data_IF_951556772126
#
_entry.id   IF_951556772126
#
_cell.length_a   1.000
_cell.length_b   1.000
_cell.length_c   1.000
_cell.angle_alpha   90.00
_cell.angle_beta   90.00
_cell.angle_gamma   90.00
#
_symmetry.space_group_name_H-M   'P 1'
#
loop_
_entity.id
_entity.type
_entity.pdbx_description
1 polymer ?
#
# COMPACT_ATOMS: atom_id res chain seq x y z
N UNK A 1 -9.01 65.79 47.07
CA UNK A 1 -8.47 65.38 46.36
C UNK A 1 -7.29 63.79 46.33
N UNK A 2 -7.29 62.89 45.75
CA UNK A 2 -6.84 62.13 46.71
C UNK A 2 -5.41 61.89 45.73
N UNK A 3 -4.40 62.19 46.26
CA UNK A 3 -2.82 61.22 46.14
C UNK A 3 -2.19 60.54 47.05
N UNK A 4 -1.96 59.32 46.90
CA UNK A 4 -1.18 58.79 47.85
C UNK A 4 -0.58 57.51 46.77
N UNK A 5 0.92 57.69 47.23
CA UNK A 5 2.05 56.60 46.68
C UNK A 5 2.95 56.59 47.76
N UNK A 6 3.23 55.36 48.62
CA UNK A 6 4.20 54.69 48.60
C UNK A 6 5.74 54.89 48.81
N UNK A 7 6.67 54.36 49.06
CA UNK A 7 6.37 53.06 49.61
C UNK A 7 7.58 52.99 50.53
N UNK A 8 7.34 51.78 52.28
CA UNK A 8 8.70 50.64 52.08
C UNK A 8 8.05 50.06 53.56
N UNK A 9 8.58 48.80 53.77
CA UNK A 9 8.63 48.45 54.99
C UNK A 9 8.38 46.76 54.81
N UNK A 10 9.95 46.38 54.96
CA UNK A 10 9.87 44.80 55.02
C UNK A 10 9.43 43.76 55.22
N UNK A 11 9.44 43.03 55.69
CA UNK A 11 9.15 41.50 56.85
C UNK A 11 9.53 40.64 55.44
N UNK A 12 10.55 39.88 55.85
CA UNK A 12 11.25 38.29 55.83
C UNK A 12 10.18 37.25 56.03
N UNK A 13 9.60 36.59 55.04
CA UNK A 13 9.14 35.34 55.74
C UNK A 13 10.08 33.98 54.70
N UNK A 14 10.78 32.84 55.09
CA UNK A 14 11.25 31.97 54.57
C UNK A 14 10.57 31.11 54.14
N UNK A 15 10.44 30.70 53.14
CA UNK A 15 9.35 29.23 52.57
C UNK A 15 10.26 28.13 52.86
N UNK A 16 9.99 27.09 53.62
CA UNK A 16 11.00 26.01 53.17
C UNK A 16 9.90 24.88 51.69
N UNK A 17 10.86 25.13 51.04
CA UNK A 17 10.46 23.82 50.24
C UNK A 17 10.78 22.65 50.02
N UNK A 18 9.66 21.90 50.29
CA UNK A 18 9.75 20.31 50.91
C UNK A 18 9.70 19.88 49.01
N UNK A 19 10.82 19.57 48.82
CA UNK A 19 11.05 19.15 47.54
C UNK A 19 10.67 16.80 47.50
N UNK A 20 9.34 17.04 47.32
CA UNK A 20 8.71 15.51 46.89
C UNK A 20 9.24 14.91 45.63
N UNK A 21 10.50 14.25 46.33
CA UNK A 21 11.24 12.76 45.29
C UNK A 21 9.59 12.55 44.20
N UNK A 22 10.06 13.17 43.04
CA UNK A 22 8.79 12.05 42.37
C UNK A 22 10.16 10.81 42.05
N UNK A 23 9.24 9.72 42.67
CA UNK A 23 9.43 8.40 42.11
C UNK A 23 9.65 8.35 40.81
N UNK A 24 10.73 8.18 40.13
CA UNK A 24 10.73 7.92 38.99
C UNK A 24 10.57 6.06 38.54
N UNK A 25 9.00 6.28 37.91
CA UNK A 25 8.65 4.70 37.92
C UNK A 25 9.83 4.26 36.63
N UNK A 26 10.08 3.15 36.80
CA UNK A 26 10.94 2.31 35.46
C UNK A 26 9.64 2.34 34.79
N UNK A 27 9.83 2.34 33.22
CA UNK A 27 9.25 2.64 32.15
C UNK A 27 9.25 0.93 31.85
N UNK A 28 8.21 0.64 31.85
CA UNK A 28 7.80 -0.90 31.88
C UNK A 28 8.27 -1.25 30.35
N UNK A 29 9.29 -1.49 30.09
CA UNK A 29 9.27 -2.30 28.90
C UNK A 29 7.93 -2.61 27.92
N UNK A 30 7.62 -2.66 27.22
CA UNK A 30 6.16 -2.87 26.44
C UNK A 30 6.31 -4.92 26.37
N UNK A 31 5.92 -5.51 26.73
CA UNK A 31 5.95 -6.99 26.34
C UNK A 31 5.91 -7.03 24.80
N UNK A 32 6.14 -7.58 23.89
CA UNK A 32 6.08 -7.56 22.41
C UNK A 32 5.57 -8.50 22.20
N UNK A 33 4.34 -7.90 21.46
CA UNK A 33 3.08 -8.45 21.29
C UNK A 33 3.56 -10.04 20.69
N UNK A 34 2.23 -10.67 20.97
CA UNK A 34 1.87 -12.44 20.68
C UNK A 34 2.51 -12.37 19.11
N UNK A 35 3.33 -13.02 18.43
CA UNK A 35 3.18 -13.03 16.49
C UNK A 35 2.16 -14.26 16.07
N UNK A 36 1.67 -13.15 14.85
CA UNK A 36 0.54 -13.53 14.32
C UNK A 36 0.71 -15.43 13.74
N UNK A 37 -0.39 -16.12 13.89
CA UNK A 37 -0.05 -17.71 13.38
C UNK A 37 -0.30 -17.73 11.85
N UNK A 38 1.05 -17.92 11.56
CA UNK A 38 1.04 -18.11 10.08
C UNK A 38 0.25 -19.81 9.53
N UNK A 39 -0.43 -19.33 8.54
CA UNK A 39 -0.67 -20.78 7.71
C UNK A 39 -0.62 -20.12 6.27
N UNK A 40 0.08 -21.72 5.87
CA UNK A 40 0.29 -21.52 3.59
C UNK A 40 -1.14 -22.19 3.27
N UNK A 41 -1.41 -21.23 2.74
CA UNK A 41 -2.80 -21.41 1.95
C UNK A 41 -2.45 -22.61 0.55
N UNK A 42 -3.41 -23.48 0.17
CA UNK A 42 -3.48 -24.45 -0.86
C UNK A 42 -2.88 -23.63 -2.08
N UNK A 43 -1.93 -24.31 -2.53
CA UNK A 43 -1.72 -24.34 -3.97
C UNK A 43 -2.23 -24.90 -4.97
N UNK A 44 -1.94 -24.86 -6.52
CA UNK A 44 -2.22 -25.81 -7.63
C UNK A 44 -1.90 -26.96 -7.60
N UNK A 45 -2.40 -28.31 -7.74
CA UNK A 45 -1.70 -29.42 -8.22
C UNK A 45 -0.47 -28.91 -8.93
N UNK A 46 0.61 -29.41 -8.91
CA UNK A 46 2.06 -29.55 -9.16
C UNK A 46 2.71 -28.45 -9.06
N UNK A 47 2.22 -27.75 -8.15
CA UNK A 47 2.78 -26.17 -8.07
C UNK A 47 4.05 -26.28 -7.24
N UNK A 48 5.27 -25.63 -7.40
CA UNK A 48 7.07 -25.76 -7.24
C UNK A 48 6.98 -24.22 -6.52
N UNK A 49 6.10 -23.28 -6.50
CA UNK A 49 6.22 -21.93 -5.95
C UNK A 49 4.94 -21.17 -6.20
N UNK A 50 4.38 -20.90 -5.20
CA UNK A 50 3.05 -19.64 -5.57
C UNK A 50 3.11 -18.74 -4.76
N UNK A 51 2.73 -17.64 -5.42
CA UNK A 51 2.61 -16.08 -4.38
C UNK A 51 1.26 -15.85 -4.48
N UNK A 52 0.96 -15.01 -3.43
CA UNK A 52 -0.40 -13.22 -3.36
C UNK A 52 0.30 -12.45 -3.98
N UNK A 53 -0.77 -12.28 -4.89
CA UNK A 53 -0.29 -10.63 -5.30
C UNK A 53 -1.41 -9.40 -5.09
N UNK A 54 -2.44 -9.47 -5.00
CA UNK A 54 -3.41 -9.18 -3.96
C UNK A 54 -4.79 -9.66 -3.24
N UNK A 55 -6.02 -9.36 -2.75
CA UNK A 55 -7.02 -9.86 -2.02
C UNK A 55 -7.65 -8.59 -1.51
N UNK A 56 -9.35 -9.24 -1.76
CA UNK A 56 -10.44 -8.20 -1.03
C UNK A 56 -10.45 -7.99 -0.13
N UNK A 57 -10.31 -6.83 0.57
CA UNK A 57 -10.66 -6.71 2.10
C UNK A 57 -12.10 -7.23 3.25
N UNK A 58 -12.63 -8.05 2.37
CA UNK A 58 -13.64 -9.01 3.03
C UNK A 58 -12.95 -10.37 3.12
N UNK A 59 -11.44 -10.56 2.88
CA UNK A 59 -11.04 -12.13 2.53
C UNK A 59 -11.72 -12.91 1.37
N UNK A 60 -12.49 -12.49 1.01
CA UNK A 60 -13.35 -13.85 0.55
C UNK A 60 -11.90 -14.25 -1.18
N UNK A 61 -11.86 -13.15 -1.84
CA UNK A 61 -10.91 -13.41 -3.06
C UNK A 61 -9.51 -13.10 -3.04
N UNK A 62 -8.46 -13.80 -3.31
CA UNK A 62 -7.44 -13.45 -3.78
C UNK A 62 -6.48 -13.92 -4.49
N UNK A 63 -5.42 -13.31 -5.48
CA UNK A 63 -5.08 -13.55 -6.39
C UNK A 63 -3.73 -13.74 -6.44
N UNK A 64 -3.22 -14.29 -7.77
CA UNK A 64 -1.31 -14.39 -7.34
C UNK A 64 -1.13 -15.21 -8.59
N UNK A 65 0.01 -15.64 -8.44
CA UNK A 65 0.83 -16.37 -9.83
C UNK A 65 1.19 -17.90 -9.04
N UNK A 66 1.44 -18.89 -10.18
CA UNK A 66 1.93 -20.30 -9.51
C UNK A 66 3.12 -20.87 -10.48
N UNK A 67 4.18 -21.55 -10.30
CA UNK A 67 4.80 -21.84 -11.03
C UNK A 67 4.59 -23.59 -11.14
N UNK A 68 4.16 -24.40 -12.05
CA UNK A 68 4.43 -25.97 -12.19
C UNK A 68 5.75 -26.27 -12.26
N UNK A 69 5.87 -28.05 -12.51
CA UNK A 69 7.23 -28.43 -12.49
C UNK A 69 7.13 -28.81 -13.77
N UNK A 70 6.68 -28.51 -14.93
CA UNK A 70 7.37 -27.72 -16.27
C UNK A 70 7.79 -26.83 -16.36
N UNK A 71 8.04 -25.43 -15.64
CA UNK A 71 8.60 -24.13 -15.51
C UNK A 71 7.25 -23.51 -15.90
N UNK A 72 5.89 -23.50 -15.97
CA UNK A 72 5.09 -22.44 -16.27
C UNK A 72 4.29 -22.09 -15.61
N UNK A 73 4.59 -21.00 -15.92
CA UNK A 73 3.54 -19.88 -15.56
C UNK A 73 1.99 -19.59 -14.84
N UNK A 74 1.41 -19.58 -14.21
CA UNK A 74 -0.16 -19.61 -14.07
C UNK A 74 -0.53 -18.64 -13.14
N UNK A 75 -1.99 -18.13 -13.43
CA UNK A 75 -2.56 -17.12 -12.73
C UNK A 75 -3.36 -18.00 -11.51
N UNK A 76 -3.77 -17.95 -10.13
CA UNK A 76 -4.26 -18.24 -9.08
C UNK A 76 -5.57 -17.56 -8.64
N UNK A 77 -6.45 -17.93 -8.22
CA UNK A 77 -7.42 -17.56 -7.80
C UNK A 77 -7.78 -18.56 -6.50
N UNK A 78 -7.51 -17.97 -5.06
CA UNK A 78 -8.22 -18.12 -4.26
C UNK A 78 -9.59 -17.56 -4.08
N UNK A 79 -10.59 -18.63 -3.90
CA UNK A 79 -11.99 -17.95 -3.37
C UNK A 79 -12.40 -19.18 -2.52
N UNK A 80 -12.91 -18.35 -1.34
CA UNK A 80 -13.27 -18.48 -0.27
C UNK A 80 -12.27 -19.65 0.75
N UNK A 81 -11.08 -19.37 0.57
CA UNK A 81 -9.86 -20.03 0.81
C UNK A 81 -9.32 -21.63 -0.47
N UNK A 82 -9.88 -21.28 -1.29
CA UNK A 82 -9.84 -23.33 -2.23
C UNK A 82 -9.20 -22.06 -3.49
N UNK A 83 -8.13 -22.88 -3.81
CA UNK A 83 -7.25 -22.63 -5.34
C UNK A 83 -7.69 -23.28 -6.29
N UNK A 84 -7.55 -22.29 -7.21
CA UNK A 84 -8.08 -22.76 -8.86
C UNK A 84 -7.15 -21.72 -9.80
N UNK A 85 -6.74 -23.16 -10.83
CA UNK A 85 -6.18 -21.54 -12.05
C UNK A 85 -7.30 -20.44 -12.45
N UNK A 86 -7.21 -19.30 -12.90
CA UNK A 86 -7.63 -18.45 -13.15
C UNK A 86 -7.18 -18.18 -14.57
N UNK A 87 -7.86 -17.92 -15.43
CA UNK A 87 -7.85 -17.65 -17.05
C UNK A 87 -8.56 -16.00 -16.93
N UNK A 88 -7.42 -15.86 -17.69
CA UNK A 88 -8.41 -14.12 -18.25
C UNK A 88 -7.49 -14.18 -19.67
N UNK A 89 -8.21 -14.87 -20.77
CA UNK A 89 -8.19 -15.07 -22.24
C UNK A 89 -8.35 -13.69 -23.20
N UNK A 90 -7.45 -12.94 -23.22
CA UNK A 90 -7.27 -11.56 -23.96
C UNK A 90 -6.92 -11.57 -25.78
N UNK A 91 -6.75 -12.46 -26.04
CA UNK A 91 -6.41 -12.75 -27.42
C UNK A 91 -5.04 -12.99 -27.80
N UNK A 92 -4.11 -11.92 -26.99
CA UNK A 92 -2.78 -11.93 -26.83
C UNK A 92 -1.58 -12.65 -25.79
N UNK A 93 -3.02 -13.89 -24.89
CA UNK A 93 -2.71 -14.62 -24.03
C UNK A 93 -3.28 -14.50 -22.44
N UNK A 94 -3.04 -15.00 -21.41
CA UNK A 94 -3.98 -14.55 -20.42
C UNK A 94 -3.09 -13.58 -19.82
N UNK A 95 -4.16 -12.34 -19.70
CA UNK A 95 -3.75 -11.26 -18.70
C UNK A 95 -3.19 -12.27 -17.34
N UNK A 96 -1.97 -11.10 -16.98
CA UNK A 96 -1.83 -10.78 -15.71
C UNK A 96 -2.81 -10.13 -14.30
N UNK A 97 -3.08 -10.84 -13.72
CA UNK A 97 -3.99 -10.11 -12.80
C UNK A 97 -3.27 -9.21 -11.76
N UNK A 98 -3.79 -7.61 -11.23
CA UNK A 98 -3.31 -6.50 -10.20
C UNK A 98 -3.76 -6.52 -9.19
N UNK A 99 -5.32 -6.65 -9.00
CA UNK A 99 -5.87 -6.29 -7.98
C UNK A 99 -7.34 -7.24 -7.83
N UNK A 100 -8.56 -7.12 -7.28
CA UNK A 100 -9.48 -7.97 -7.25
C UNK A 100 -10.43 -7.36 -5.73
N UNK A 101 -11.58 -6.88 -6.52
CA UNK A 101 -12.49 -6.28 -5.15
C UNK A 101 -13.71 -7.40 -4.16
N UNK A 102 -14.41 -6.73 -3.60
CA UNK A 102 -15.72 -7.65 -2.96
C UNK A 102 -15.93 -8.23 -3.68
N UNK A 103 -16.73 -8.37 -5.27
CA UNK A 103 -17.22 -8.63 -6.32
C UNK A 103 -16.75 -10.11 -6.93
N UNK A 104 -15.46 -10.10 -6.70
CA UNK A 104 -14.84 -10.87 -7.67
C UNK A 104 -14.35 -10.74 -9.03
N UNK A 105 -14.47 -9.36 -8.87
CA UNK A 105 -14.24 -8.86 -9.98
C UNK A 105 -12.72 -8.10 -9.90
N UNK A 106 -12.05 -8.48 -11.54
CA UNK A 106 -10.60 -8.70 -11.34
C UNK A 106 -10.09 -7.76 -12.46
N UNK A 107 -9.27 -6.87 -12.16
CA UNK A 107 -8.54 -5.58 -12.55
C UNK A 107 -7.18 -6.48 -13.17
N UNK A 108 -6.12 -6.56 -14.54
CA UNK A 108 -5.52 -7.16 -14.82
C UNK A 108 -4.43 -6.21 -16.37
N UNK A 109 -3.71 -7.10 -16.45
CA UNK A 109 -2.37 -6.02 -17.68
C UNK A 109 -2.16 -7.69 -18.65
N UNK A 110 -2.01 -7.23 -19.91
CA UNK A 110 -1.32 -8.14 -20.63
C UNK A 110 0.18 -6.83 -21.27
N UNK A 111 1.55 -6.88 -21.67
CA UNK A 111 2.33 -6.49 -22.42
C UNK A 111 3.06 -7.21 -23.14
N UNK A 112 2.90 -6.69 -24.12
CA UNK A 112 3.81 -6.92 -25.72
C UNK A 112 4.76 -6.26 -25.91
N UNK A 113 6.23 -6.18 -25.90
CA UNK A 113 7.12 -5.61 -25.72
C UNK A 113 6.90 -4.36 -24.44
N UNK A 114 6.99 -3.12 -24.99
CA UNK A 114 6.48 -2.16 -24.07
C UNK A 114 5.66 -1.46 -24.16
N UNK A 115 4.34 -1.91 -24.43
CA UNK A 115 2.98 -1.75 -24.94
C UNK A 115 2.60 -2.58 -23.85
N UNK A 116 1.87 -1.67 -22.92
CA UNK A 116 1.04 -2.34 -21.85
C UNK A 116 -0.65 -2.11 -22.39
N UNK A 117 -1.63 -3.00 -22.16
CA UNK A 117 -2.92 -2.81 -21.95
C UNK A 117 -3.82 -3.73 -21.03
N UNK A 118 -4.71 -2.60 -20.52
CA UNK A 118 -5.22 -2.62 -18.99
C UNK A 118 -6.83 -3.43 -18.91
N UNK A 119 -7.13 -4.50 -18.74
CA UNK A 119 -8.23 -5.36 -19.08
C UNK A 119 -8.87 -5.55 -17.59
N UNK A 120 -10.04 -5.73 -17.64
CA UNK A 120 -11.62 -6.16 -16.77
C UNK A 120 -11.91 -7.23 -16.64
N UNK A 121 -11.67 -8.30 -15.86
CA UNK A 121 -12.37 -9.57 -15.75
C UNK A 121 -13.42 -9.01 -15.11
N UNK A 122 -14.76 -9.81 -15.20
CA UNK A 122 -15.98 -9.86 -14.25
C UNK A 122 -16.81 -11.30 -14.89
N UNK A 123 -16.79 -12.25 -13.98
CA UNK A 123 -17.97 -13.34 -14.05
C UNK A 123 -17.97 -14.28 -15.48
N UNK A 124 -16.37 -14.13 -15.45
CA UNK A 124 -15.75 -14.53 -17.08
C UNK A 124 -15.60 -14.16 -18.37
N UNK A 125 -16.52 -12.94 -18.43
CA UNK A 125 -15.96 -11.86 -19.38
C UNK A 125 -15.19 -10.98 -19.26
N UNK A 126 -13.78 -11.13 -20.39
CA UNK A 126 -12.65 -10.07 -20.78
C UNK A 126 -13.56 -8.46 -20.98
N UNK A 127 -13.11 -7.30 -20.73
CA UNK A 127 -13.17 -6.46 -21.55
C UNK A 127 -12.06 -5.65 -21.89
N UNK A 128 -11.62 -5.26 -22.33
CA UNK A 128 -10.25 -4.10 -22.57
C UNK A 128 -10.77 -2.69 -22.03
N UNK A 129 -9.67 -2.05 -21.53
CA UNK A 129 -9.83 -0.47 -20.64
C UNK A 129 -9.70 0.46 -21.47
N UNK A 130 -10.61 1.54 -22.00
CA UNK A 130 -9.91 2.06 -23.26
C UNK A 130 -8.88 2.68 -23.00
N UNK A 131 -8.15 3.16 -23.75
CA UNK A 131 -7.16 3.97 -23.94
C UNK A 131 -7.43 5.90 -23.44
N UNK A 132 -7.32 6.28 -22.15
CA UNK A 132 -7.17 7.84 -22.81
C UNK A 132 -6.63 8.72 -24.18
N UNK A 133 -6.92 9.20 -24.45
CA UNK A 133 -6.47 10.23 -25.38
C UNK A 133 -4.89 10.61 -25.57
N UNK A 134 -4.22 9.89 -26.68
CA UNK A 134 -3.23 9.83 -26.94
C UNK A 134 -1.95 9.00 -26.05
N UNK A 135 -2.66 8.15 -24.72
CA UNK A 135 -2.35 7.43 -24.45
C UNK A 135 -1.78 6.05 -24.98
N UNK A 136 -0.22 5.48 -24.90
CA UNK A 136 0.00 4.62 -25.73
C UNK A 136 0.22 3.27 -24.91
N UNK A 137 0.39 3.56 -23.65
CA UNK A 137 -0.12 1.99 -22.56
C UNK A 137 -0.84 2.82 -21.33
N UNK A 138 -1.61 1.63 -20.64
CA UNK A 138 -2.41 1.44 -19.76
C UNK A 138 -2.08 0.56 -18.86
N UNK A 139 -1.60 0.86 -17.92
CA UNK A 139 -1.43 0.25 -16.31
C UNK A 139 -2.40 0.29 -15.20
N UNK A 140 -3.35 -0.56 -15.39
CA UNK A 140 -4.58 -0.48 -14.37
C UNK A 140 -4.23 -1.10 -13.10
N UNK A 141 -3.90 -0.62 -11.72
CA UNK A 141 -2.91 -0.73 -10.40
C UNK A 141 -3.87 -1.27 -9.43
N UNK A 142 -5.49 -1.09 -9.50
CA UNK A 142 -6.44 -0.91 -7.86
C UNK A 142 -7.97 -0.78 -8.48
N UNK A 143 -8.87 -1.46 -8.02
CA UNK A 143 -10.31 -1.97 -8.24
C UNK A 143 -10.95 -1.68 -6.94
N UNK A 144 -11.66 -0.44 -6.65
CA UNK A 144 -12.90 -0.60 -5.39
C UNK A 144 -13.67 -1.31 -5.55
N UNK A 145 -14.67 -1.36 -4.20
CA UNK A 145 -16.19 -2.41 -4.20
C UNK A 145 -16.93 -1.53 -5.41
N UNK A 146 -16.83 -0.71 -5.87
CA UNK A 146 -18.08 0.00 -6.16
C UNK A 146 -17.57 -0.50 -8.26
N UNK A 147 -16.68 -1.25 -8.21
CA UNK A 147 -15.77 -1.82 -9.64
C UNK A 147 -15.42 -0.37 -10.53
N UNK A 148 -15.04 0.98 -9.72
CA UNK A 148 -14.49 1.71 -10.15
C UNK A 148 -13.06 1.45 -10.22
N UNK A 149 -12.06 1.40 -11.15
CA UNK A 149 -10.66 1.44 -11.36
C UNK A 149 -9.99 3.00 -11.45
N UNK A 150 -8.47 2.56 -10.59
CA UNK A 150 -7.67 3.56 -10.82
C UNK A 150 -6.00 3.14 -10.89
N UNK A 151 -5.34 4.00 -12.04
CA UNK A 151 -4.34 3.15 -12.02
C UNK A 151 -3.35 4.65 -12.82
N UNK A 152 -2.55 4.17 -13.99
CA UNK A 152 -1.41 5.17 -14.83
C UNK A 152 -1.36 4.84 -16.16
N UNK A 153 -1.47 5.49 -16.88
CA UNK A 153 -1.32 5.54 -18.05
C UNK A 153 -0.21 6.30 -19.25
N UNK A 154 0.47 6.34 -20.07
CA UNK A 154 1.59 6.81 -20.69
C UNK A 154 1.55 7.11 -21.90
N UNK A 155 2.49 8.12 -22.25
CA UNK A 155 1.66 8.99 -23.77
C UNK A 155 2.67 8.35 -24.23
N UNK A 156 3.91 7.75 -24.54
CA UNK A 156 4.68 6.93 -24.84
C UNK A 156 5.33 5.60 -23.65
N UNK A 157 5.51 4.62 -24.92
CA UNK A 157 5.83 2.82 -23.95
C UNK A 157 7.26 3.05 -23.01
N UNK A 158 8.14 3.96 -23.19
CA UNK A 158 9.10 4.11 -22.80
C UNK A 158 8.90 5.23 -21.66
N UNK A 159 7.89 5.92 -21.43
CA UNK A 159 7.95 7.88 -20.74
C UNK A 159 7.63 7.88 -19.82
N UNK A 160 8.46 8.23 -18.42
CA UNK A 160 8.27 8.61 -17.34
C UNK A 160 7.38 9.92 -17.39
N UNK A 161 6.22 9.93 -18.16
CA UNK A 161 5.34 10.81 -18.31
C UNK A 161 3.85 10.28 -18.07
N UNK A 162 4.00 9.69 -16.97
CA UNK A 162 2.92 8.81 -16.33
C UNK A 162 1.76 9.50 -15.76
N UNK A 163 0.46 9.74 -16.43
CA UNK A 163 -0.29 9.96 -15.30
C UNK A 163 -1.41 9.28 -15.14
N UNK A 164 -2.26 9.51 -14.14
CA UNK A 164 -3.30 8.87 -13.16
C UNK A 164 -4.35 9.06 -13.64
N UNK A 165 -4.98 8.17 -13.83
CA UNK A 165 -6.29 7.99 -14.58
C UNK A 165 -7.40 7.09 -13.96
N UNK A 166 -8.42 7.24 -13.79
CA UNK A 166 -9.61 6.15 -13.67
C UNK A 166 -10.13 5.82 -14.53
N UNK A 167 -10.71 4.60 -14.62
CA UNK A 167 -12.32 4.02 -15.38
C UNK A 167 -13.18 3.79 -14.64
N UNK A 168 -14.53 4.58 -14.47
CA UNK A 168 -15.95 4.05 -14.07
C UNK A 168 -15.95 2.34 -14.17
N UNK A 169 -17.37 2.13 -13.18
CA UNK A 169 -17.63 0.39 -13.00
C UNK A 169 -18.32 0.29 -14.31
N UNK A 170 -18.61 1.28 -15.77
CA UNK A 170 -18.98 1.72 -17.11
C UNK A 170 -18.11 1.48 -17.82
N UNK A 171 -16.66 1.83 -17.58
CA UNK A 171 -15.44 1.73 -18.39
C UNK A 171 -15.00 3.16 -18.85
N UNK A 172 -16.01 4.19 -18.93
CA UNK A 172 -15.41 5.67 -19.09
C UNK A 172 -14.40 6.05 -18.23
N UNK A 173 -13.61 6.35 -19.43
CA UNK A 173 -11.85 6.67 -18.54
C UNK A 173 -12.03 8.29 -18.54
N UNK A 174 -11.35 8.98 -17.31
CA UNK A 174 -10.80 10.56 -16.41
C UNK A 174 -9.57 10.23 -16.50
N UNK A 175 -9.08 11.47 -16.95
CA UNK A 175 -7.55 11.70 -16.61
C UNK A 175 -7.67 12.49 -15.72
N UNK A 176 -6.87 12.02 -14.24
CA UNK A 176 -6.49 13.05 -12.96
C UNK A 176 -5.70 14.13 -13.40
N UNK A 177 -5.94 15.28 -12.69
CA UNK A 177 -5.14 16.64 -12.65
C UNK A 177 -3.96 15.91 -12.22
N UNK A 178 -3.10 16.52 -13.27
CA UNK A 178 -1.65 16.63 -12.24
C UNK A 178 -0.89 18.05 -11.70
N UNK A 179 -0.88 18.32 -10.64
CA UNK A 179 -0.31 19.18 -10.21
C UNK A 179 0.65 20.47 -10.81
N UNK A 180 1.13 21.36 -10.66
CA UNK A 180 1.54 22.34 -11.00
C UNK A 180 3.09 22.25 -11.06
N UNK A 181 3.94 22.07 -11.64
CA UNK A 181 5.49 22.19 -11.77
C UNK A 181 5.78 20.36 -11.40
N UNK A 182 4.97 19.57 -11.61
CA UNK A 182 4.97 17.85 -12.10
C UNK A 182 5.26 17.08 -13.29
N UNK A 183 5.90 16.99 -13.61
CA UNK A 183 5.75 15.97 -15.16
C UNK A 183 5.44 14.28 -15.04
N UNK A 184 5.43 14.04 -13.75
CA UNK A 184 4.63 12.57 -13.41
C UNK A 184 3.64 12.71 -12.30
N UNK A 185 2.86 11.31 -12.92
CA UNK A 185 1.38 10.98 -11.81
C UNK A 185 1.56 9.61 -11.82
N UNK A 186 2.12 8.91 -10.60
CA UNK A 186 1.20 7.92 -10.25
C UNK A 186 0.29 7.46 -9.52
N UNK A 187 -0.67 6.09 -9.41
CA UNK A 187 -1.63 6.12 -8.79
C UNK A 187 -1.15 4.90 -7.92
N UNK A 188 -1.37 4.77 -6.75
CA UNK A 188 -1.21 3.54 -5.83
C UNK A 188 -2.34 2.77 -5.53
N UNK A 189 -3.41 3.58 -4.42
CA UNK A 189 -5.00 2.81 -4.36
C UNK A 189 -6.28 3.63 -4.50
N UNK A 190 -7.62 3.23 -4.05
CA UNK A 190 -8.87 3.95 -4.66
C UNK A 190 -9.31 3.50 -3.26
N UNK A 191 -10.29 4.64 -2.70
CA UNK A 191 -11.28 3.97 -1.56
C UNK A 191 -12.72 4.05 -2.04
N UNK A 192 -13.49 3.33 -1.43
CA UNK A 192 -14.85 3.10 -1.32
C UNK A 192 -15.41 4.17 -1.91
N UNK A 193 -15.52 5.33 -1.82
CA UNK A 193 -15.60 7.01 -2.05
C UNK A 193 -15.43 7.41 -3.47
N UNK A 194 -14.11 6.49 -3.72
CA UNK A 194 -14.08 7.26 -5.07
C UNK A 194 -12.60 8.13 -4.89
N UNK A 195 -11.87 8.49 -3.89
CA UNK A 195 -10.79 8.82 -3.25
C UNK A 195 -9.35 8.15 -3.91
N UNK A 196 -8.91 8.42 -5.20
CA UNK A 196 -7.64 8.29 -5.26
C UNK A 196 -6.39 8.36 -4.36
N UNK A 197 -4.96 8.03 -4.43
CA UNK A 197 -4.34 8.15 -3.58
C UNK A 197 -2.92 7.54 -4.85
N UNK A 198 -1.69 8.18 -4.49
CA UNK A 198 -0.78 8.14 -5.21
C UNK A 198 0.72 9.14 -5.11
N UNK A 199 1.37 9.20 -5.96
CA UNK A 199 2.84 10.34 -5.60
C UNK A 199 2.81 10.90 -7.30
N UNK A 200 3.08 12.21 -6.80
CA UNK A 200 3.75 13.06 -8.17
C UNK A 200 5.41 13.44 -7.89
N UNK A 201 5.95 12.93 -9.65
CA UNK A 201 7.32 13.08 -9.67
C UNK A 201 7.59 14.20 -10.44
N UNK A 202 8.36 15.27 -10.23
CA UNK A 202 9.14 16.51 -10.66
C UNK A 202 10.60 15.30 -11.14
N UNK A 203 10.46 14.68 -12.25
CA UNK A 203 11.81 14.17 -12.83
C UNK A 203 12.75 15.31 -14.06
N UNK A 204 14.20 15.07 -13.31
CA UNK A 204 14.79 15.85 -14.89
C UNK A 204 15.36 14.98 -15.52
N UNK A 205 14.99 15.03 -16.40
CA UNK A 205 15.07 13.87 -17.85
C UNK A 205 16.54 13.82 -18.06
N UNK A 206 17.17 15.27 -17.97
CA UNK A 206 18.62 15.33 -18.37
C UNK A 206 19.57 15.06 -17.95
N UNK A 207 19.05 14.89 -16.37
CA UNK A 207 20.14 14.20 -15.01
C UNK A 207 20.00 13.03 -14.73
N UNK A 208 18.54 12.29 -15.26
CA UNK A 208 17.80 11.22 -14.68
C UNK A 208 17.60 11.58 -13.01
N UNK A 209 17.39 12.26 -12.71
CA UNK A 209 16.77 12.39 -11.13
C UNK A 209 15.26 12.81 -10.64
N UNK A 210 15.08 12.80 -9.20
CA UNK A 210 14.57 13.10 -9.29
C UNK A 210 14.48 14.43 -8.25
N UNK A 211 13.84 15.47 -8.65
CA UNK A 211 13.73 17.10 -8.37
C UNK A 211 13.17 16.90 -6.67
N UNK A 212 12.03 16.76 -7.19
CA UNK A 212 10.75 16.38 -5.82
C UNK A 212 9.69 15.22 -6.29
N UNK A 213 9.65 14.64 -5.01
CA UNK A 213 8.10 14.21 -5.16
C UNK A 213 7.28 13.71 -3.78
N UNK A 214 6.35 13.91 -4.29
CA UNK A 214 4.90 14.07 -3.24
C UNK A 214 3.49 13.19 -3.44
N UNK A 215 3.17 13.04 -2.32
CA UNK A 215 1.93 11.90 -2.03
C UNK A 215 1.00 13.20 -2.08
N UNK A 216 -0.31 12.55 -3.25
CA UNK A 216 -1.24 13.49 -3.50
C UNK A 216 -2.43 12.39 -3.24
N UNK A 217 -3.46 13.14 -2.56
CA UNK A 217 -5.13 12.63 -2.88
C UNK A 217 -5.91 13.35 -3.94
N UNK A 218 -6.30 12.59 -4.86
CA UNK A 218 -7.68 12.84 -5.27
C UNK A 218 -8.85 12.76 -5.31
N UNK A 219 -10.08 13.73 -5.13
CA UNK A 219 -10.97 13.22 -4.91
C UNK A 219 -11.99 12.99 -5.83
N UNK A 220 -13.02 12.10 -5.93
CA UNK A 220 -14.23 11.68 -6.68
C UNK A 220 -14.38 12.87 -8.17
N UNK A 221 -14.40 14.46 -7.38
CA UNK A 221 -15.09 15.20 -7.74
C UNK A 221 -14.23 16.12 -8.63
N UNK A 222 -12.58 15.49 -8.81
CA UNK A 222 -11.11 16.08 -9.61
C UNK A 222 -10.84 17.07 -8.91
N UNK A 223 -10.94 17.46 -7.25
CA UNK A 223 -10.34 18.39 -6.55
C UNK A 223 -9.20 17.41 -6.41
N UNK A 224 -7.85 18.20 -5.83
CA UNK A 224 -6.80 17.11 -5.24
C UNK A 224 -6.02 18.64 -4.18
N UNK A 225 -5.32 17.59 -3.08
CA UNK A 225 -4.39 18.19 -2.68
C UNK A 225 -3.27 17.18 -2.22
N UNK A 226 -1.87 18.26 -2.02
CA UNK A 226 -0.77 17.25 -1.23
C UNK A 226 -1.23 16.93 -0.11
N UNK A 227 -0.49 15.61 0.59
CA UNK A 227 -0.03 15.15 1.32
C UNK A 227 1.47 15.20 1.94
N UNK A 228 1.48 16.19 2.92
CA UNK A 228 2.37 16.64 3.16
C UNK A 228 3.35 15.76 4.39
N UNK A 229 5.09 15.76 4.46
CA UNK A 229 5.27 15.27 5.15
C UNK A 229 5.79 15.24 6.80
N UNK A 230 5.92 15.05 7.72
CA UNK A 230 6.32 15.71 8.40
C UNK A 230 7.53 16.43 9.16
N UNK A 231 8.43 16.41 8.15
CA UNK A 231 9.16 17.24 8.07
C UNK A 231 9.32 17.97 7.07
N UNK A 232 9.75 19.29 6.83
CA UNK A 232 9.45 20.29 6.04
C UNK A 232 10.57 19.85 4.45
N UNK A 233 9.74 19.84 3.20
CA UNK A 233 10.42 19.38 1.97
C UNK A 233 10.64 18.16 1.77
N UNK A 234 10.75 17.31 2.74
CA UNK A 234 10.66 15.93 2.38
C UNK A 234 9.91 14.95 1.26
N UNK A 235 10.05 14.07 0.50
CA UNK A 235 9.69 13.48 -0.30
C UNK A 235 8.49 12.63 0.24
N UNK A 236 7.69 12.47 -0.04
CA UNK A 236 6.62 11.58 0.34
C UNK A 236 5.71 10.78 -0.52
N UNK A 237 5.37 9.59 -0.57
CA UNK A 237 4.67 8.70 -1.12
C UNK A 237 3.32 7.91 -0.51
N UNK A 238 1.81 8.50 -1.10
CA UNK A 238 0.81 7.97 -0.38
C UNK A 238 0.81 6.63 -1.30
N UNK A 239 0.49 5.37 -0.34
CA UNK A 239 0.57 3.67 -0.45
C UNK A 239 -0.58 3.20 -0.77
N UNK A 240 -1.36 3.33 0.10
CA UNK A 240 -2.93 2.70 0.26
C UNK A 240 -3.60 3.56 1.53
N UNK A 241 -5.20 3.75 1.02
CA UNK A 241 -5.84 4.43 1.53
C UNK A 241 -7.23 3.48 1.88
N UNK A 242 -7.93 3.58 3.05
CA UNK A 242 -9.09 2.82 3.53
C UNK A 242 -9.74 4.19 4.79
N UNK A 243 -11.12 3.86 4.31
CA UNK A 243 -12.29 4.85 5.05
C UNK A 243 -11.63 6.45 5.09
N UNK A 244 -11.06 7.09 4.47
CA UNK A 244 -9.74 8.17 3.86
C UNK A 244 -9.08 8.31 4.43
N UNK A 245 -8.55 7.39 5.47
CA UNK A 245 -6.97 6.86 6.44
C UNK A 245 -6.53 6.47 4.88
N UNK A 246 -5.04 7.28 4.77
CA UNK A 246 -4.33 6.99 4.11
C UNK A 246 -2.97 6.39 4.66
N UNK A 247 -2.09 5.36 4.21
CA UNK A 247 -0.68 5.18 4.54
C UNK A 247 0.59 5.36 3.48
N UNK A 248 1.74 5.42 3.60
CA UNK A 248 2.55 5.24 2.83
C UNK A 248 3.60 5.90 3.64
N UNK A 249 4.89 6.50 2.73
CA UNK A 249 6.38 6.84 3.32
C UNK A 249 6.81 8.16 3.15
N UNK A 250 8.03 8.91 3.60
CA UNK A 250 8.31 10.10 3.81
C UNK A 250 10.00 9.70 3.71
N UNK A 251 10.51 10.17 3.44
CA UNK A 251 12.08 9.85 2.67
C UNK A 251 13.14 9.96 4.02
N UNK A 252 13.73 8.52 3.47
CA UNK A 252 15.26 8.62 4.26
C UNK A 252 15.77 7.36 4.36
N UNK A 253 14.42 6.80 5.31
CA UNK A 253 14.49 5.17 5.88
C UNK A 253 13.55 4.51 6.44
N UNK A 254 12.19 4.11 5.67
CA UNK A 254 11.52 2.86 6.84
C UNK A 254 10.53 3.89 7.45
N UNK A 255 10.51 4.99 7.71
CA UNK A 255 9.45 5.81 8.58
C UNK A 255 8.14 5.89 7.96
N UNK A 256 7.35 4.89 7.92
CA UNK A 256 5.74 5.08 7.93
C UNK A 256 5.20 6.27 8.41
N UNK A 257 4.28 6.72 7.26
CA UNK A 257 3.53 7.79 7.48
C UNK A 257 2.08 7.62 7.49
N UNK A 258 1.12 8.29 7.96
CA UNK A 258 -0.38 8.13 7.66
C UNK A 258 -1.12 9.10 7.77
N UNK A 259 -1.64 9.46 6.72
CA UNK A 259 -2.58 10.97 6.69
C UNK A 259 -4.42 10.56 6.82
N UNK A 260 -4.89 11.76 6.64
CA UNK A 260 -6.11 11.64 6.98
C UNK A 260 -6.31 12.27 5.68
N UNK A 261 -7.33 12.10 4.08
CA UNK A 261 -7.15 11.57 3.01
C UNK A 261 -7.77 13.47 2.30
N UNK A 262 -8.58 14.13 3.83
CA UNK A 262 -9.68 15.05 3.42
C UNK A 262 -8.86 16.45 4.14
N UNK A 263 -8.07 16.41 4.97
CA UNK A 263 -7.44 17.16 5.89
C UNK A 263 -5.89 17.51 5.34
N UNK A 264 -5.56 16.42 5.21
CA UNK A 264 -3.63 16.44 4.86
C UNK A 264 -3.28 16.33 5.90
N UNK A 265 -3.90 16.40 7.00
CA UNK A 265 -3.16 16.06 7.90
C UNK A 265 -2.46 15.04 8.30
N UNK A 266 -0.96 14.96 8.47
CA UNK A 266 0.06 13.99 8.90
C UNK A 266 0.50 13.26 10.04
N UNK A 267 0.62 12.11 10.07
CA UNK A 267 1.04 11.43 11.61
C UNK A 267 2.23 10.64 11.24
N UNK A 268 2.80 10.18 11.84
CA UNK A 268 3.94 9.08 12.73
C UNK A 268 3.33 8.10 12.71
N UNK A 269 3.77 6.97 12.09
CA UNK A 269 2.85 5.63 12.63
C UNK A 269 4.66 5.34 13.47
N UNK A 270 3.83 4.26 14.40
CA UNK A 270 4.72 3.65 15.09
C UNK A 270 6.00 2.45 14.40
N UNK A 271 5.50 2.57 13.68
CA UNK A 271 5.97 1.00 12.87
C UNK A 271 7.01 0.88 12.17
N UNK A 272 8.05 0.76 11.94
CA UNK A 272 9.06 1.20 10.76
C UNK A 272 8.25 0.36 9.69
N UNK A 273 9.07 0.76 7.99
CA UNK A 273 8.55 -0.23 6.68
C UNK A 273 8.07 0.97 6.06
N UNK A 274 7.61 -0.24 5.11
CA UNK A 274 6.88 0.57 3.71
C UNK A 274 5.28 -0.21 4.05
N UNK A 275 4.43 0.43 4.40
CA UNK A 275 3.19 0.28 4.32
C UNK A 275 2.82 0.00 2.50
N UNK A 276 1.91 -1.50 2.97
CA UNK A 276 1.33 -2.10 1.92
C UNK A 276 -0.27 -1.85 1.62
N UNK A 277 -0.81 -2.51 3.15
CA UNK A 277 -2.40 -1.79 3.07
C UNK A 277 -2.88 -1.62 4.45
N UNK A 278 -3.65 -0.76 4.11
CA UNK A 278 -4.77 -0.73 5.69
C UNK A 278 -6.02 -0.58 5.36
N UNK A 279 -6.89 -1.50 6.70
CA UNK A 279 -8.16 -1.80 6.90
C UNK A 279 -8.95 -0.28 7.17
N UNK A 280 -10.08 -0.67 7.73
CA UNK A 280 -10.94 -0.26 7.75
C UNK A 280 -10.98 0.24 9.66
N UNK A 281 -10.63 -0.70 10.31
CA UNK A 281 -9.80 -0.54 11.65
C UNK A 281 -8.82 0.39 11.94
N UNK A 282 -8.53 0.33 11.08
CA UNK A 282 -6.73 1.45 10.74
C UNK A 282 -5.60 0.11 11.33
N UNK A 283 -5.55 -1.22 11.41
CA UNK A 283 -4.43 -1.82 11.27
C UNK A 283 -3.52 -1.18 9.99
N UNK A 284 -2.41 -1.30 9.80
CA UNK A 284 -1.49 -0.93 8.67
C UNK A 284 -0.54 -1.98 9.06
N UNK A 285 -0.68 -3.34 7.25
CA UNK A 285 0.68 -3.97 7.01
C UNK A 285 2.12 -3.45 6.72
N UNK A 286 2.97 -3.78 6.90
CA UNK A 286 4.08 -3.41 6.19
C UNK A 286 5.51 -4.23 5.86
N UNK A 287 6.09 -3.82 5.01
CA UNK A 287 7.42 -4.36 5.07
C UNK A 287 8.41 -3.60 5.47
N UNK A 288 9.08 -4.13 6.24
CA UNK A 288 10.05 -3.25 6.49
C UNK A 288 11.67 -3.51 6.49
N UNK A 289 11.20 -4.62 5.62
CA UNK A 289 13.07 -5.29 4.99
C UNK A 289 12.05 -6.77 4.55
N UNK A 290 13.71 -7.84 4.68
CA UNK A 290 13.22 -9.48 4.19
C UNK A 290 13.02 -9.89 5.93
N UNK A 291 11.49 -10.48 5.77
CA UNK A 291 11.58 -11.18 6.96
C UNK A 291 11.16 -10.74 8.24
N UNK A 292 11.21 -9.39 8.75
CA UNK A 292 10.70 -8.72 9.52
C UNK A 292 9.31 -7.88 8.86
N UNK A 293 8.38 -8.36 8.73
CA UNK A 293 7.18 -8.03 8.36
C UNK A 293 6.25 -7.99 9.64
N UNK A 294 5.59 -6.96 9.74
CA UNK A 294 4.77 -6.42 10.57
C UNK A 294 3.01 -5.86 10.10
N UNK A 295 2.36 -6.68 11.21
CA UNK A 295 0.94 -5.90 11.24
C UNK A 295 0.79 -4.61 12.84
N UNK A 296 0.96 -3.88 12.60
CA UNK A 296 0.53 -2.61 13.35
C UNK A 296 -0.87 -2.50 13.31
N UNK A 297 -1.38 -3.05 14.45
CA UNK A 297 -2.45 -3.06 14.83
C UNK A 297 -2.83 -2.48 16.40
N UNK A 298 -3.83 -0.97 16.71
CA UNK A 298 -4.31 -0.50 17.49
C UNK A 298 -2.81 0.07 17.78
N UNK A 299 -1.96 0.60 17.61
CA UNK A 299 -0.43 1.14 17.68
C UNK A 299 0.71 -0.10 17.99
N UNK A 300 0.20 -0.99 18.28
CA UNK A 300 0.86 -2.76 18.62
C UNK A 300 1.35 -2.89 17.34
N UNK A 301 2.72 -2.81 17.45
CA UNK A 301 3.76 -4.27 16.02
C UNK A 301 3.36 -5.63 16.63
N UNK A 302 3.18 -6.35 15.75
CA UNK A 302 2.37 -7.71 15.78
C UNK A 302 3.67 -8.08 14.56
N UNK A 303 4.49 -9.04 14.85
CA UNK A 303 5.46 -9.65 13.99
C UNK A 303 4.31 -10.83 13.03
N UNK A 304 4.77 -10.88 11.18
CA UNK A 304 4.49 -11.79 10.65
C UNK A 304 5.41 -12.96 10.68
N UNK A 305 5.35 -13.95 11.76
CA UNK A 305 6.40 -14.39 11.24
C UNK A 305 6.83 -15.69 10.17
N UNK A 306 7.85 -15.83 9.62
CA UNK A 306 8.39 -16.82 7.96
C UNK A 306 8.64 -18.15 8.92
N UNK A 307 8.74 -19.31 8.11
CA UNK A 307 9.17 -20.46 8.25
C UNK A 307 10.74 -20.47 9.02
N UNK A 308 11.70 -20.25 8.52
CA UNK A 308 13.17 -20.27 9.29
C UNK A 308 13.73 -18.98 8.99
N UNK A 309 13.27 -18.10 9.79
CA UNK A 309 14.02 -16.42 9.36
C UNK A 309 15.51 -16.30 9.51
N UNK A 310 16.26 -17.51 9.24
CA UNK A 310 17.70 -17.46 8.88
C UNK A 310 18.02 -17.80 7.69
N UNK A 311 16.88 -18.48 6.67
CA UNK A 311 16.95 -18.49 5.44
C UNK A 311 15.82 -18.10 4.44
N UNK A 312 14.90 -17.53 5.22
CA UNK A 312 13.47 -16.94 4.44
C UNK A 312 13.54 -15.59 5.01
N UNK A 313 12.76 -15.27 3.90
CA UNK A 313 11.70 -13.65 3.91
C UNK A 313 10.84 -13.85 3.61
N UNK A 314 10.01 -12.46 3.73
CA UNK A 314 8.37 -12.86 2.89
C UNK A 314 8.17 -11.37 2.57
N UNK A 315 6.84 -11.31 1.85
CA UNK A 315 6.45 -9.83 1.75
C UNK A 315 5.00 -9.98 1.95
N UNK A 316 4.18 -8.88 2.31
CA UNK A 316 2.92 -8.73 2.87
C UNK A 316 2.47 -8.04 1.05
N UNK A 317 1.02 -8.41 1.01
CA UNK A 317 0.38 -8.38 -0.44
C UNK A 317 -0.76 -7.53 0.16
N UNK A 318 -1.67 -7.91 1.10
CA UNK A 318 -3.39 -7.39 1.10
C UNK A 318 -3.34 -7.46 2.92
N UNK A 319 -4.39 -6.88 3.50
CA UNK A 319 -4.80 -6.74 4.20
C UNK A 319 -6.36 -6.62 4.35
N UNK A 320 -7.31 -7.78 4.83
CA UNK A 320 -8.79 -7.58 5.48
C UNK A 320 -8.65 -6.71 6.24
N UNK A 321 -9.94 -6.37 6.35
CA UNK A 321 -10.98 -5.87 7.58
C UNK A 321 -11.44 -6.94 8.99
N UNK A 322 -10.60 -7.69 8.84
CA UNK A 322 -10.70 -8.36 9.80
C UNK A 322 -9.44 -9.12 10.20
N UNK A 323 -8.03 -8.27 10.33
CA UNK A 323 -6.90 -8.46 10.22
C UNK A 323 -6.37 -9.40 10.33
N UNK A 324 -6.80 -10.72 9.09
CA UNK A 324 -6.14 -11.56 8.02
C UNK A 324 -5.02 -10.71 7.39
N UNK A 325 -3.82 -10.76 7.39
CA UNK A 325 -2.94 -10.49 6.35
C UNK A 325 -2.61 -11.70 5.42
N UNK A 326 -2.42 -11.44 4.59
CA UNK A 326 -2.12 -12.22 2.93
C UNK A 326 -0.58 -12.07 1.99
N UNK A 327 0.26 -12.47 2.09
CA UNK A 327 1.39 -12.51 1.28
C UNK A 327 2.18 -13.51 1.16
N UNK A 328 3.45 -13.58 0.54
CA UNK A 328 4.52 -14.85 0.28
C UNK A 328 5.41 -14.78 1.60
N UNK A 329 5.92 -16.30 1.96
CA UNK A 329 7.34 -16.32 2.35
C UNK A 329 8.15 -17.00 1.49
N UNK A 330 9.34 -16.85 1.57
CA UNK A 330 10.38 -17.27 0.39
C UNK A 330 11.27 -18.01 1.47
N UNK A 331 12.08 -19.73 0.96
CA UNK A 331 12.45 -20.21 1.20
C UNK A 331 14.19 -20.19 -0.03
N UNK A 332 15.55 -20.51 0.37
CA UNK A 332 16.83 -19.62 -0.47
C UNK A 332 17.60 -21.09 -0.41
N UNK A 333 17.10 -21.06 -1.25
CA UNK A 333 18.00 -22.86 -1.83
C UNK A 333 19.64 -21.97 -2.31
N UNK A 334 20.70 -22.45 -1.11
CA UNK A 334 21.95 -21.64 -1.75
C UNK A 334 22.28 -22.79 -2.43
N UNK A 335 22.55 -24.16 -3.00
CA UNK A 335 23.05 -25.07 -3.65
C UNK A 335 22.50 -24.68 -5.25
N UNK A 336 21.46 -24.41 -5.04
CA UNK A 336 20.44 -24.22 -6.30
C UNK A 336 20.97 -22.48 -7.29
N UNK A 337 20.80 -21.71 -6.00
CA UNK A 337 20.94 -20.50 -6.12
C UNK A 337 19.27 -20.07 -6.68
N UNK A 338 18.03 -20.32 -6.50
CA UNK A 338 16.55 -20.32 -6.24
C UNK A 338 16.28 -19.60 -4.79
N UNK A 339 15.14 -19.18 -5.17
CA UNK A 339 13.56 -19.19 -4.43
C UNK A 339 12.65 -19.68 -4.34
N UNK A 340 12.09 -20.78 -3.58
CA UNK A 340 10.78 -21.27 -3.46
C UNK A 340 10.01 -19.84 -2.94
N UNK A 341 8.94 -19.88 -3.05
CA UNK A 341 7.93 -18.93 -2.49
C UNK A 341 6.46 -19.53 -2.40
N UNK A 342 5.99 -19.12 -1.15
CA UNK A 342 4.67 -20.01 -0.36
C UNK A 342 3.79 -18.88 -0.37
N UNK A 343 2.64 -19.29 -1.26
CA UNK A 343 1.81 -18.29 -0.54
C UNK A 343 1.00 -18.63 1.23
N UNK A 344 0.88 -17.91 2.11
CA UNK A 344 0.67 -17.17 3.53
C UNK A 344 -0.33 -16.58 3.63
N UNK A 345 -1.10 -16.95 4.93
CA UNK A 345 -2.17 -15.41 5.71
C UNK A 345 -1.28 -15.85 7.10
N UNK A 346 -1.55 -15.01 7.65
CA UNK A 346 -1.28 -14.58 8.83
C UNK A 346 -2.75 -14.17 9.64
N UNK A 347 -2.80 -14.69 11.20
CA UNK A 347 -4.28 -14.03 11.95
C UNK A 347 -3.44 -13.80 13.23
N UNK A 348 -3.94 -12.92 13.81
CA UNK A 348 -3.62 -12.08 14.82
C UNK A 348 -4.96 -11.52 15.92
#
# INVERSE_FOLDING_TARGET
>A
MKLKMNIWGSAAAVLAVVLSAAAAHPASASAAAEPCAREIMPVLPDSTSTNVLSGDPGGRYQIGTSRDTDENDHNVLWQDGTARELRIPTGHGDASPQDVNRSGEIVALTSEGDDVQGWRYKNGQVTGLPSPESARSTEPTVINSGGEIAGTAFYAANAWDGYAVVWSADNAVRKLPRPDGFNEARVSDIDDDGTVVGYVTQWDYAKAEVLNERAVAWSADGSWRFLPGLVPDAHTQALTIRNGRVAGTEQGRDHAVAWDARSGEATELPARGRPVAINSGGSVALNPGYGDMVLLQQGVERPLPVDDPNMSGGSVFALTDADVVYGSDWVWDGDKQTSTQWPVRWRC
#
